data_IF_109021216981
#
_entry.id   IF_109021216981
#
_cell.length_a   1.000
_cell.length_b   1.000
_cell.length_c   1.000
_cell.angle_alpha   90.00
_cell.angle_beta   90.00
_cell.angle_gamma   90.00
#
_symmetry.space_group_name_H-M   'P 1'
#
loop_
_entity.id
_entity.type
_entity.pdbx_description
1 polymer ?
#
# COMPACT_ATOMS: atom_id res chain seq x y z
N UNK A 1 5.63 -4.49 7.12
CA UNK A 1 7.19 -3.81 6.41
C UNK A 1 7.33 -4.77 4.99
N UNK A 2 6.59 -5.73 4.91
CA UNK A 2 7.06 -6.96 4.05
C UNK A 2 6.43 -6.32 2.60
N UNK A 3 5.29 -5.71 2.20
CA UNK A 3 4.70 -5.36 0.96
C UNK A 3 5.54 -4.58 0.48
N UNK A 4 6.24 -3.42 1.13
CA UNK A 4 6.99 -2.57 0.93
C UNK A 4 8.64 -3.25 0.20
N UNK A 5 8.93 -3.93 0.52
CA UNK A 5 9.34 -4.73 0.09
C UNK A 5 9.47 -5.83 -1.00
N UNK A 6 8.35 -6.23 -1.14
CA UNK A 6 7.58 -7.36 -2.04
C UNK A 6 7.45 -6.58 -3.67
N UNK A 7 7.14 -4.85 -3.59
CA UNK A 7 6.99 -4.42 -4.67
C UNK A 7 8.10 -3.88 -5.24
N UNK A 8 9.38 -3.42 -4.17
CA UNK A 8 10.52 -3.15 -4.38
C UNK A 8 11.37 -4.09 -5.56
N UNK A 9 11.28 -5.78 -4.53
CA UNK A 9 11.87 -6.27 -5.55
C UNK A 9 11.16 -6.77 -7.19
N UNK A 10 9.59 -6.41 -7.75
CA UNK A 10 9.19 -6.17 -8.69
C UNK A 10 9.20 -5.06 -9.17
N UNK A 11 10.81 -4.24 -8.98
CA UNK A 11 10.70 -3.31 -9.91
C UNK A 11 9.53 -1.92 -9.90
N UNK A 12 9.28 -2.21 -8.43
CA UNK A 12 7.54 -0.92 -8.06
C UNK A 12 8.23 -0.29 -7.12
N UNK A 13 7.88 1.59 -6.98
CA UNK A 13 8.74 2.41 -6.27
C UNK A 13 7.17 2.65 -5.67
N UNK A 14 6.97 3.05 -3.94
CA UNK A 14 6.04 3.07 -3.17
C UNK A 14 5.75 5.13 -3.40
N UNK A 15 5.36 5.88 -4.31
CA UNK A 15 5.24 7.23 -4.39
C UNK A 15 4.01 8.04 -3.45
N UNK A 16 3.46 7.62 -2.77
CA UNK A 16 2.87 7.71 -1.43
C UNK A 16 4.03 9.00 -0.31
N UNK A 17 3.33 9.42 -0.01
CA UNK A 17 3.19 10.38 1.03
C UNK A 17 3.45 9.48 2.26
N UNK A 18 4.33 9.91 3.54
CA UNK A 18 4.32 9.33 4.85
C UNK A 18 2.88 9.29 5.37
N UNK A 19 1.84 10.36 5.54
CA UNK A 19 0.29 10.26 5.89
C UNK A 19 -0.60 9.89 5.10
N UNK A 20 -0.44 9.26 4.07
CA UNK A 20 -1.05 8.62 3.00
C UNK A 20 -0.72 6.64 3.28
N UNK A 21 0.58 6.67 4.06
CA UNK A 21 0.89 5.25 4.51
C UNK A 21 0.32 4.84 5.85
N UNK A 22 0.34 5.98 6.59
CA UNK A 22 -0.26 6.14 7.92
C UNK A 22 -1.96 5.59 7.91
N UNK A 23 -2.55 6.21 7.06
CA UNK A 23 -3.84 6.82 6.74
C UNK A 23 -4.08 4.92 6.08
N UNK A 24 -3.47 4.40 5.62
CA UNK A 24 -3.75 2.83 5.13
C UNK A 24 -3.48 2.04 6.45
N UNK A 25 -2.34 2.31 6.97
CA UNK A 25 -2.34 0.91 7.89
C UNK A 25 -3.61 1.53 9.05
N UNK A 26 -4.02 2.45 9.50
CA UNK A 26 -5.35 2.98 9.85
C UNK A 26 -6.33 2.27 9.57
N UNK A 27 -6.58 1.87 8.37
CA UNK A 27 -7.74 2.13 7.49
C UNK A 27 -7.83 0.22 7.63
N UNK A 28 -6.61 -0.31 7.54
CA UNK A 28 -6.47 -1.84 7.58
C UNK A 28 -6.83 -2.33 9.26
N UNK A 29 -6.09 -1.36 9.96
CA UNK A 29 -6.33 -2.10 11.41
C UNK A 29 -7.57 -1.58 11.74
N UNK A 30 -8.36 -1.08 11.77
CA UNK A 30 -9.90 -0.51 11.58
C UNK A 30 -10.86 -1.61 11.08
N UNK A 31 -10.09 -2.19 10.25
CA UNK A 31 -11.38 -3.44 9.18
C UNK A 31 -12.01 -2.08 8.73
N UNK A 32 -11.45 -0.83 8.47
CA UNK A 32 -12.11 -0.32 7.17
C UNK A 32 -11.98 -0.49 5.58
N UNK A 33 -10.91 -1.31 5.71
CA UNK A 33 -10.08 -2.09 4.19
C UNK A 33 -10.05 -3.48 4.75
N UNK A 34 -11.44 -4.13 5.22
CA UNK A 34 -11.48 -5.51 5.61
C UNK A 34 -11.03 -6.93 3.97
N UNK A 35 -11.40 -6.39 3.01
CA UNK A 35 -10.87 -6.77 1.67
C UNK A 35 -9.43 -7.07 1.60
N UNK A 36 -8.53 -8.12 0.78
CA UNK A 36 -7.51 -8.06 0.20
C UNK A 36 -7.51 -7.43 -1.52
N UNK A 37 -8.47 -7.17 -1.74
CA UNK A 37 -8.73 -6.76 -3.04
C UNK A 37 -8.36 -5.37 -2.95
N UNK A 38 -9.28 -4.79 -1.92
CA UNK A 38 -9.85 -3.05 -1.44
C UNK A 38 -8.36 -2.87 -1.41
N UNK A 39 -7.46 -3.72 -0.49
CA UNK A 39 -5.82 -3.36 0.09
C UNK A 39 -5.26 -3.02 -1.47
N UNK A 40 -5.10 -4.06 -2.29
CA UNK A 40 -4.59 -4.45 -3.46
C UNK A 40 -4.98 -2.83 -4.77
N UNK A 41 -6.03 -2.65 -4.32
CA UNK A 41 -6.67 -1.35 -5.35
C UNK A 41 -6.15 0.06 -4.80
N UNK A 42 -5.92 -0.36 -3.41
CA UNK A 42 -5.36 0.98 -2.56
C UNK A 42 -4.42 1.29 -2.99
N UNK A 43 -3.27 0.26 -2.77
CA UNK A 43 -2.01 -0.03 -3.02
C UNK A 43 -1.34 0.29 -4.49
N UNK A 44 -1.81 -0.14 -5.08
CA UNK A 44 -1.65 0.15 -6.95
C UNK A 44 -1.87 1.40 -7.29
N UNK A 45 -2.93 2.77 -6.61
CA UNK A 45 -2.18 4.34 -6.53
C UNK A 45 -1.09 4.72 -5.82
N UNK A 46 -0.85 3.76 -5.27
CA UNK A 46 0.28 4.04 -4.03
C UNK A 46 2.02 3.81 -4.69
N UNK A 47 1.54 2.80 -5.68
CA UNK A 47 3.15 2.28 -6.35
C UNK A 47 2.65 2.50 -7.35
N UNK A 48 4.29 3.18 -8.18
CA UNK A 48 4.43 2.96 -9.56
C UNK A 48 6.00 2.10 -10.17
N UNK A 49 5.75 2.21 -11.74
CA UNK A 49 7.29 1.45 -12.22
C UNK A 49 8.09 2.11 -11.98
N UNK A 50 9.46 1.72 -11.06
CA UNK A 50 10.76 2.36 -10.59
C UNK A 50 10.97 4.00 -11.83
#
# INVERSE_FOLDING_TARGET
MSVRLFYALNDYRFVASDDEKFDLIVDIATDALAGVAEIAARLERYAGPA
#
